data_IF_745878729703
#
_entry.id   IF_745878729703
#
_cell.length_a   1.000
_cell.length_b   1.000
_cell.length_c   1.000
_cell.angle_alpha   90.00
_cell.angle_beta   90.00
_cell.angle_gamma   90.00
#
_symmetry.space_group_name_H-M   'P 1'
#
loop_
_entity.id
_entity.type
_entity.pdbx_description
1 polymer ?
#
# COMPACT_ATOMS: atom_id res chain seq x y z
N UNK A 1 -6.57 24.62 9.82
CA UNK A 1 -6.21 24.09 9.78
C UNK A 1 -6.45 23.62 9.03
N UNK A 2 -6.16 23.38 9.28
CA UNK A 2 -6.16 22.56 8.75
C UNK A 2 -5.69 21.31 8.65
N UNK A 3 -5.74 20.77 8.45
CA UNK A 3 -5.94 20.20 7.98
C UNK A 3 -4.95 19.25 8.41
N UNK A 4 -4.94 19.07 8.37
CA UNK A 4 -4.50 18.45 7.80
C UNK A 4 -4.13 17.30 7.60
N UNK A 5 -3.90 17.03 6.65
CA UNK A 5 -4.43 15.95 5.53
C UNK A 5 -3.94 14.83 6.55
N UNK A 6 -4.09 14.01 7.09
CA UNK A 6 -3.33 12.52 7.55
C UNK A 6 -2.97 11.37 6.37
N UNK A 7 -3.44 11.80 5.26
CA UNK A 7 -3.27 11.17 4.28
C UNK A 7 -1.54 10.90 3.90
N UNK A 8 -1.29 9.75 3.71
CA UNK A 8 -0.16 9.44 3.42
C UNK A 8 0.60 10.15 2.20
N UNK A 9 -0.55 9.67 1.01
CA UNK A 9 -1.16 9.70 -0.24
C UNK A 9 -2.16 11.17 -0.54
N UNK A 10 -1.19 12.19 -1.55
CA UNK A 10 -2.26 13.21 -1.59
C UNK A 10 -3.69 12.52 -2.42
N UNK A 11 -2.87 11.77 -2.93
CA UNK A 11 -4.27 11.46 -4.40
C UNK A 11 -4.10 9.71 -4.40
N UNK A 12 -4.94 9.42 -4.03
CA UNK A 12 -4.81 7.66 -3.89
C UNK A 12 -5.09 7.01 -5.24
N UNK A 13 -5.54 7.23 -6.02
CA UNK A 13 -6.13 7.13 -7.24
C UNK A 13 -4.09 6.73 -7.85
N UNK A 14 -3.97 7.99 -7.74
CA UNK A 14 -2.43 7.92 -8.65
C UNK A 14 -1.26 6.87 -7.99
N UNK A 15 -1.59 5.66 -7.32
CA UNK A 15 -1.03 5.00 -6.59
C UNK A 15 -1.15 3.50 -7.25
N UNK A 16 -2.42 3.68 -7.75
CA UNK A 16 -2.62 2.37 -8.75
C UNK A 16 -2.10 1.88 -9.61
N UNK A 17 -1.46 0.97 -9.51
CA UNK A 17 -0.65 0.01 -10.45
C UNK A 17 1.21 0.32 -9.90
N UNK A 18 0.76 1.03 -8.99
CA UNK A 18 2.35 1.11 -9.01
C UNK A 18 2.70 0.34 -7.79
N UNK A 19 4.70 0.02 -7.66
CA UNK A 19 4.64 -1.20 -7.23
C UNK A 19 5.18 -1.01 -5.82
N UNK A 20 4.85 -1.56 -4.63
CA UNK A 20 4.66 -1.44 -3.25
C UNK A 20 5.85 -2.26 -2.89
N UNK A 21 6.40 -1.41 -1.62
CA UNK A 21 7.72 -1.75 -1.14
C UNK A 21 7.67 -1.81 0.81
N UNK A 22 8.09 -3.05 1.22
CA UNK A 22 7.15 -3.06 2.40
C UNK A 22 8.10 -2.32 3.39
N UNK A 23 8.15 -2.04 4.46
CA UNK A 23 8.73 -1.37 5.40
C UNK A 23 10.27 -1.76 5.84
N UNK A 24 10.64 -3.17 5.45
CA UNK A 24 11.75 -3.83 5.14
C UNK A 24 12.56 -4.05 4.00
N UNK A 25 11.92 -3.23 3.01
CA UNK A 25 12.44 -3.01 1.48
C UNK A 25 12.29 -4.16 0.81
N UNK A 26 11.40 -5.04 1.37
CA UNK A 26 10.92 -6.14 0.42
C UNK A 26 9.92 -5.73 -0.69
N UNK A 27 9.85 -5.93 -2.01
CA UNK A 27 8.87 -5.81 -2.96
C UNK A 27 7.60 -6.54 -2.35
N UNK A 28 6.78 -5.57 -2.17
CA UNK A 28 5.22 -6.21 -2.17
C UNK A 28 4.52 -6.65 -2.91
N UNK A 29 4.46 -6.49 -4.26
CA UNK A 29 4.01 -6.65 -5.09
C UNK A 29 3.00 -5.14 -5.97
N UNK A 30 1.67 -5.19 -6.14
CA UNK A 30 1.67 -4.10 -6.79
C UNK A 30 0.36 -3.21 -6.17
N UNK A 31 -0.03 -2.11 -6.74
CA UNK A 31 -1.66 -1.93 -5.94
C UNK A 31 -2.73 -2.14 -7.17
N UNK A 32 -3.49 -3.06 -6.70
CA UNK A 32 -4.58 -3.14 -7.55
C UNK A 32 -5.28 -2.15 -7.66
N UNK A 33 -6.40 -1.75 -6.76
CA UNK A 33 -7.35 -0.86 -6.37
C UNK A 33 -7.26 -0.35 -5.28
N UNK A 34 -8.12 0.97 -4.99
CA UNK A 34 -8.32 1.68 -3.73
C UNK A 34 -9.78 1.60 -3.58
N UNK A 35 -10.36 0.65 -2.65
CA UNK A 35 -11.54 0.34 -2.12
C UNK A 35 -11.94 0.90 -0.74
N UNK A 36 -12.14 2.04 -0.64
CA UNK A 36 -12.86 2.98 0.93
C UNK A 36 -11.51 3.21 1.42
N UNK A 37 -11.24 2.36 2.52
CA UNK A 37 -10.12 2.43 3.53
C UNK A 37 -8.69 1.60 3.40
N UNK A 38 -9.18 0.63 2.44
CA UNK A 38 -8.27 -0.27 1.93
C UNK A 38 -8.03 0.01 0.32
N UNK A 39 -6.13 -0.68 0.48
CA UNK A 39 -5.24 -0.52 -0.50
C UNK A 39 -5.29 -2.00 -0.91
N UNK A 40 -5.95 -2.56 -2.35
CA UNK A 40 -5.49 -3.57 -2.60
C UNK A 40 -4.38 -3.57 -3.43
N UNK A 41 -3.25 -4.89 -2.64
CA UNK A 41 -2.63 -4.89 -3.51
C UNK A 41 -2.22 -6.83 -3.89
N UNK A 42 -1.63 -6.52 -4.74
CA UNK A 42 -1.42 -8.14 -5.06
C UNK A 42 -0.15 -8.35 -5.38
N UNK A 43 0.13 -9.33 -4.79
CA UNK A 43 1.86 -9.92 -4.86
C UNK A 43 2.31 -10.07 -6.34
N UNK A 44 3.29 -10.10 -6.57
CA UNK A 44 4.03 -10.30 -7.96
C UNK A 44 4.00 -12.06 -8.46
N UNK A 45 4.63 -12.81 -7.55
CA UNK A 45 5.28 -14.18 -7.67
C UNK A 45 3.35 -14.99 -7.51
N UNK A 46 3.19 -15.27 -6.64
CA UNK A 46 1.88 -16.52 -6.88
C UNK A 46 0.56 -15.42 -6.74
N UNK A 47 0.46 -14.47 -6.91
CA UNK A 47 -0.81 -13.31 -7.24
C UNK A 47 -1.87 -13.29 -5.93
N UNK A 48 -1.32 -13.25 -4.68
CA UNK A 48 -1.84 -13.18 -3.39
C UNK A 48 -2.50 -12.07 -3.12
N UNK A 49 -3.76 -11.74 -2.73
CA UNK A 49 -4.30 -10.52 -2.52
C UNK A 49 -4.27 -10.14 -1.16
N UNK A 50 -4.27 -8.84 -1.02
CA UNK A 50 -3.88 -8.71 0.26
C UNK A 50 -4.95 -6.60 0.69
N UNK A 51 -5.28 -6.84 1.43
CA UNK A 51 -6.44 -5.94 1.68
C UNK A 51 -5.64 -4.88 3.05
N UNK A 52 -5.01 -3.90 2.80
CA UNK A 52 -4.42 -3.28 3.58
C UNK A 52 -4.83 -2.21 3.86
N UNK A 53 -5.43 -1.19 4.75
CA UNK A 53 -6.04 -0.56 5.31
C UNK A 53 -4.78 0.61 4.99
N UNK A 54 -5.22 1.59 4.32
CA UNK A 54 -4.47 3.04 4.00
C UNK A 54 -3.57 2.95 5.15
N UNK A 55 -3.88 3.22 6.49
CA UNK A 55 -3.54 3.70 7.77
C UNK A 55 -1.98 3.14 7.76
N UNK A 56 -1.96 2.23 7.00
CA UNK A 56 -0.69 1.39 6.77
C UNK A 56 0.25 1.56 5.79
N UNK A 57 -0.01 2.72 4.99
CA UNK A 57 0.45 3.26 4.15
C UNK A 57 1.74 4.39 4.52
N UNK A 58 3.11 4.24 4.30
CA UNK A 58 3.65 5.50 4.85
C UNK A 58 3.88 6.29 3.96
N UNK A 59 3.83 6.05 2.33
CA UNK A 59 4.14 6.97 1.59
C UNK A 59 4.00 6.88 -0.06
N UNK A 60 4.73 7.66 -0.56
CA UNK A 60 4.11 7.89 -2.15
C UNK A 60 5.44 8.62 -2.82
N UNK A 61 6.64 7.92 -3.44
CA UNK A 61 7.40 9.25 -3.65
C UNK A 61 7.25 9.60 -5.11
N UNK A 62 6.04 9.08 -5.93
CA UNK A 62 6.62 9.31 -7.52
C UNK A 62 6.59 7.38 -8.05
N UNK A 63 7.18 7.12 -7.32
CA UNK A 63 7.80 5.27 -8.26
C UNK A 63 7.12 4.47 -7.31
N UNK A 64 7.05 4.49 -6.07
CA UNK A 64 6.88 3.59 -5.18
C UNK A 64 6.28 3.46 -3.84
N UNK A 65 5.09 2.84 -3.21
CA UNK A 65 4.52 3.32 -2.33
C UNK A 65 5.50 2.39 -1.52
N UNK A 66 5.15 2.98 -0.29
CA UNK A 66 5.71 2.35 1.16
C UNK A 66 4.80 2.43 2.46
N UNK A 67 5.21 0.84 2.78
CA UNK A 67 4.13 0.46 3.81
C UNK A 67 5.18 0.82 5.11
N UNK A 68 3.98 0.28 6.11
CA UNK A 68 4.30 0.88 7.35
C UNK A 68 4.70 -0.44 8.46
N UNK A 69 4.65 -1.36 7.51
CA UNK A 69 4.53 -2.61 8.02
C UNK A 69 5.79 -3.80 7.33
N UNK A 70 6.36 -4.69 7.61
CA UNK A 70 6.84 -5.45 7.10
C UNK A 70 6.26 -6.51 6.16
N UNK A 71 6.87 -7.11 5.06
CA UNK A 71 6.17 -7.97 4.73
C UNK A 71 5.56 -9.16 5.31
N UNK A 72 6.01 -10.10 6.33
CA UNK A 72 5.89 -10.49 7.46
C UNK A 72 4.92 -10.24 8.17
N UNK A 73 4.34 -9.29 8.26
CA UNK A 73 3.29 -8.59 8.58
C UNK A 73 2.08 -7.91 7.77
N UNK A 74 2.68 -7.86 6.48
CA UNK A 74 1.46 -7.95 5.15
C UNK A 74 0.63 -9.55 4.94
N UNK A 75 0.84 -10.57 5.47
CA UNK A 75 0.32 -11.60 5.85
C UNK A 75 -0.89 -11.41 6.45
N UNK A 76 -1.08 -10.57 7.39
CA UNK A 76 -2.16 -10.28 8.15
C UNK A 76 -3.30 -10.05 7.57
N UNK A 77 -3.48 -9.79 6.54
CA UNK A 77 -3.92 -8.33 5.76
C UNK A 77 -4.54 -9.53 4.36
N UNK A 78 -3.67 -11.05 4.28
CA UNK A 78 -4.20 -11.24 3.19
C UNK A 78 -5.46 -11.98 3.21
N UNK A 79 -6.09 -12.11 2.05
CA UNK A 79 -7.77 -12.54 1.34
C UNK A 79 -7.68 -14.07 1.21
#
# INVERSE_FOLDING_TARGET
MLQMSEDAVVNWDSIIHKNVRSKDGQDAGNVDAIEGNIVVITSAGDRQEYNVPKSEIEGYNGAEVSLKISLGELRRYKV
#
